data_IF_343078255215
#
_entry.id   IF_343078255215
#
_cell.length_a   1.000
_cell.length_b   1.000
_cell.length_c   1.000
_cell.angle_alpha   90.00
_cell.angle_beta   90.00
_cell.angle_gamma   90.00
#
_symmetry.space_group_name_H-M   'P 1'
#
loop_
_entity.id
_entity.type
_entity.pdbx_description
1 polymer ?
#
# COMPACT_ATOMS: atom_id res chain seq x y z
N UNK A 1 0.32 -16.32 1.68
CA UNK A 1 1.19 -15.57 0.95
C UNK A 1 1.59 -14.05 1.44
N UNK A 2 0.83 -13.36 2.37
CA UNK A 2 1.21 -12.01 3.32
C UNK A 2 2.16 -12.34 3.76
N UNK A 3 2.46 -13.44 4.83
CA UNK A 3 4.28 -13.65 5.56
C UNK A 3 4.83 -13.32 4.65
N UNK A 4 4.58 -14.70 3.39
CA UNK A 4 5.88 -14.69 2.37
C UNK A 4 6.62 -12.81 1.69
N UNK A 5 5.38 -12.40 1.50
CA UNK A 5 5.52 -10.90 1.15
C UNK A 5 5.95 -9.73 1.80
N UNK A 6 5.11 -9.42 2.78
CA UNK A 6 6.38 -8.98 4.32
C UNK A 6 7.93 -9.46 4.50
N UNK A 7 8.08 -10.31 4.63
CA UNK A 7 9.50 -11.14 4.41
C UNK A 7 10.19 -10.81 3.61
N UNK A 8 9.65 -11.13 2.25
CA UNK A 8 10.61 -10.93 1.18
C UNK A 8 10.86 -9.61 0.84
N UNK A 9 9.59 -8.28 0.94
CA UNK A 9 9.50 -6.77 0.85
C UNK A 9 11.14 -6.61 2.30
N UNK A 10 10.63 -6.75 3.45
CA UNK A 10 11.70 -6.57 4.58
C UNK A 10 13.08 -7.02 4.32
N UNK A 11 13.69 -8.24 3.42
CA UNK A 11 14.78 -8.54 3.14
C UNK A 11 15.06 -7.29 1.76
N UNK A 12 14.32 -7.40 0.79
CA UNK A 12 14.47 -6.39 -0.46
C UNK A 12 15.01 -5.41 0.21
N UNK A 13 14.30 -4.51 0.79
CA UNK A 13 14.52 -3.22 2.05
C UNK A 13 15.80 -3.21 2.07
N UNK A 14 16.60 -4.16 2.59
CA UNK A 14 17.85 -3.98 2.69
C UNK A 14 18.94 -3.67 2.12
N UNK A 15 18.51 -4.36 0.88
CA UNK A 15 19.16 -4.10 -0.57
C UNK A 15 19.18 -2.98 -1.45
N UNK A 16 17.63 -3.42 -1.47
CA UNK A 16 17.57 -1.99 -2.70
C UNK A 16 16.56 -0.94 -2.38
N UNK A 17 16.51 0.78 -2.69
CA UNK A 17 15.64 1.55 -2.30
C UNK A 17 14.35 1.14 -1.89
N UNK A 18 13.67 1.69 -0.80
CA UNK A 18 12.67 1.15 -0.36
C UNK A 18 11.49 2.12 -1.21
N UNK A 19 11.69 3.20 -1.38
CA UNK A 19 10.10 4.05 -2.04
C UNK A 19 10.03 3.72 -3.62
N UNK A 20 11.34 2.77 -4.17
CA UNK A 20 11.30 1.96 -5.54
C UNK A 20 10.28 0.70 -4.85
N UNK A 21 10.59 0.22 -4.12
CA UNK A 21 10.00 -0.98 -3.53
C UNK A 21 7.93 -0.88 -3.09
N UNK A 22 8.46 -0.08 -2.65
CA UNK A 22 6.91 0.90 -2.37
C UNK A 22 6.20 1.15 -3.62
N UNK A 23 6.90 2.07 -4.39
CA UNK A 23 6.25 1.85 -5.51
C UNK A 23 6.24 0.99 -6.69
N UNK A 24 6.77 0.09 -6.55
CA UNK A 24 6.75 -1.37 -7.15
C UNK A 24 5.12 -2.20 -6.46
N UNK A 25 5.18 -2.15 -5.51
CA UNK A 25 4.01 -3.06 -4.67
C UNK A 25 2.71 -2.28 -4.77
N UNK A 26 2.62 -0.74 -5.02
CA UNK A 26 1.30 0.29 -5.03
C UNK A 26 0.88 -0.21 -6.64
N UNK A 27 2.13 0.09 -7.33
CA UNK A 27 1.76 -0.53 -9.13
C UNK A 27 1.01 -2.06 -9.10
N UNK A 28 1.81 -2.63 -8.66
CA UNK A 28 1.62 -4.32 -8.69
C UNK A 28 -0.25 -4.14 -7.60
N UNK A 29 -0.25 -3.93 -7.18
CA UNK A 29 -1.47 -3.85 -6.06
C UNK A 29 -3.02 -3.49 -6.71
N UNK A 30 -2.34 -2.05 -7.70
CA UNK A 30 -3.19 -1.37 -9.25
C UNK A 30 -3.66 -2.12 -10.09
N UNK A 31 -2.73 -2.63 -10.68
CA UNK A 31 -2.26 -3.88 -12.07
C UNK A 31 -3.22 -5.18 -10.78
N UNK A 32 -3.02 -5.73 -10.00
CA UNK A 32 -3.96 -7.08 -9.69
C UNK A 32 -5.33 -6.46 -9.35
N UNK A 33 -5.99 -5.54 -8.58
CA UNK A 33 -7.09 -4.77 -8.43
C UNK A 33 -7.92 -4.74 -9.62
N UNK A 34 -6.74 -3.93 -11.07
CA UNK A 34 -7.40 -3.32 -12.37
C UNK A 34 -8.04 -4.85 -13.18
N UNK A 35 -6.98 -5.70 -13.12
CA UNK A 35 -7.08 -7.26 -13.66
C UNK A 35 -8.30 -8.14 -12.98
N UNK A 36 -7.95 -8.07 -12.25
CA UNK A 36 -9.46 -8.45 -11.01
C UNK A 36 -10.55 -7.88 -11.52
N UNK A 37 -10.92 -7.03 -11.58
CA UNK A 37 -11.97 -6.44 -11.83
C UNK A 37 -12.87 -6.50 -13.45
N UNK A 38 -11.39 -6.32 -14.21
CA UNK A 38 -11.97 -6.40 -15.57
C UNK A 38 -11.95 -8.48 -16.11
N UNK A 39 -12.04 -9.03 -15.51
CA UNK A 39 -11.56 -10.43 -15.43
C UNK A 39 -13.30 -11.37 -14.96
N UNK A 40 -13.70 -12.26 -15.43
CA UNK A 40 -14.49 -12.90 -14.75
C UNK A 40 -14.30 -13.47 -13.25
N UNK A 41 -15.57 -12.82 -12.73
CA UNK A 41 -15.37 -13.46 -10.68
C UNK A 41 -15.51 -15.26 -11.25
N UNK A 42 -14.87 -15.85 -10.66
CA UNK A 42 -14.93 -17.11 -10.30
C UNK A 42 -14.36 -17.85 -9.69
N UNK A 43 -14.16 -18.88 -9.02
CA UNK A 43 -13.37 -19.31 -7.69
C UNK A 43 -11.98 -19.09 -7.70
N UNK A 44 -11.26 -19.69 -9.24
CA UNK A 44 -10.34 -19.84 -9.54
C UNK A 44 -9.43 -18.10 -9.60
N UNK A 45 -10.33 -16.96 -10.31
CA UNK A 45 -10.06 -15.56 -10.34
C UNK A 45 -9.67 -15.17 -8.50
N UNK A 46 -10.67 -15.30 -7.91
CA UNK A 46 -10.73 -14.41 -6.39
C UNK A 46 -9.46 -15.73 -5.97
N UNK A 47 -9.00 -16.78 -6.17
CA UNK A 47 -8.00 -17.94 -5.53
C UNK A 47 -6.70 -16.52 -5.67
N UNK A 48 -5.99 -16.52 -7.11
CA UNK A 48 -5.27 -15.91 -7.37
C UNK A 48 -5.10 -14.19 -7.25
N UNK A 49 -6.01 -13.61 -7.52
CA UNK A 49 -6.73 -12.32 -6.74
C UNK A 49 -6.33 -12.32 -5.27
N UNK A 50 -6.26 -13.10 -4.74
CA UNK A 50 -6.21 -13.39 -3.39
C UNK A 50 -4.74 -13.92 -2.97
N UNK A 51 -3.78 -14.64 -3.70
CA UNK A 51 -2.84 -14.98 -3.61
C UNK A 51 -1.75 -14.06 -3.76
N UNK A 52 -1.81 -13.14 -4.88
CA UNK A 52 -1.11 -11.84 -5.19
C UNK A 52 -1.56 -10.70 -5.02
N UNK A 53 -2.44 -10.24 -4.23
CA UNK A 53 -2.91 -8.77 -3.73
C UNK A 53 -2.58 -9.69 -2.31
N UNK A 54 -2.59 -11.08 -1.67
CA UNK A 54 -2.25 -10.76 -0.33
C UNK A 54 -0.81 -10.71 -0.43
N UNK A 55 0.26 -11.29 -0.93
CA UNK A 55 1.77 -10.89 -1.10
C UNK A 55 2.30 -9.71 -1.14
N UNK A 56 1.32 -8.83 -1.68
CA UNK A 56 1.40 -7.44 -1.67
C UNK A 56 0.97 -6.50 -0.38
N UNK A 57 -0.12 -6.92 0.39
CA UNK A 57 -1.06 -6.63 1.23
C UNK A 57 -0.14 -5.96 2.65
N UNK A 58 0.72 -7.05 3.21
CA UNK A 58 1.73 -6.45 4.67
C UNK A 58 3.03 -6.08 3.64
N UNK A 59 3.22 -5.98 2.38
CA UNK A 59 5.05 -5.71 1.90
C UNK A 59 5.08 -3.96 2.19
N UNK A 60 3.97 -3.63 2.02
CA UNK A 60 4.62 -1.83 2.31
C UNK A 60 5.18 -1.59 4.07
N UNK A 61 5.03 -2.57 4.91
CA UNK A 61 5.09 -2.37 6.35
C UNK A 61 6.41 -1.84 6.89
N UNK A 62 6.99 -3.11 6.72
CA UNK A 62 8.32 -2.98 6.82
C UNK A 62 9.73 -1.92 5.62
N UNK A 63 8.95 -1.81 4.58
CA UNK A 63 9.12 -0.95 3.99
C UNK A 63 9.27 0.88 4.43
N UNK A 64 8.02 0.90 4.75
CA UNK A 64 7.72 2.03 5.44
C UNK A 64 8.34 2.55 6.57
N UNK A 65 8.20 1.79 7.50
CA UNK A 65 9.01 1.87 8.84
C UNK A 65 10.31 1.97 8.55
N UNK A 66 10.84 0.93 7.93
CA UNK A 66 12.11 1.12 7.27
C UNK A 66 13.02 2.33 6.58
N UNK A 67 12.32 3.38 6.25
CA UNK A 67 11.76 4.28 5.54
C UNK A 67 12.23 6.23 6.53
N UNK A 68 10.88 5.75 7.21
CA UNK A 68 10.90 6.80 8.59
C UNK A 68 12.22 6.28 8.98
N UNK A 69 12.54 5.29 9.14
CA UNK A 69 14.12 4.83 10.53
C UNK A 69 15.25 5.15 9.83
N UNK A 70 15.42 5.09 8.30
CA UNK A 70 16.42 5.41 7.53
C UNK A 70 16.58 7.19 7.30
N UNK A 71 15.28 8.32 7.19
CA UNK A 71 15.31 9.39 6.99
C UNK A 71 15.50 10.16 8.20
N UNK A 72 14.61 9.79 9.51
CA UNK A 72 14.43 10.54 10.85
C UNK A 72 14.91 9.63 11.98
N UNK A 73 15.69 8.43 11.75
CA UNK A 73 16.34 7.88 12.86
C UNK A 73 14.87 7.40 13.73
N UNK A 74 15.63 6.69 15.02
CA UNK A 74 15.26 6.08 15.80
C UNK A 74 13.98 6.63 16.77
N UNK A 75 14.54 7.99 16.92
CA UNK A 75 14.44 8.95 18.54
C UNK A 75 12.67 9.34 18.23
N UNK A 76 12.62 9.73 16.83
CA UNK A 76 10.93 9.67 16.75
C UNK A 76 10.08 8.91 16.01
N UNK A 77 10.43 7.62 15.89
CA UNK A 77 9.75 6.48 15.52
C UNK A 77 8.85 6.53 16.11
N UNK A 78 8.49 6.64 16.90
CA UNK A 78 7.08 6.27 17.58
C UNK A 78 5.74 7.30 17.39
N UNK A 79 6.58 8.53 17.27
CA UNK A 79 5.19 9.53 16.53
C UNK A 79 5.19 10.02 15.48
N UNK A 80 6.29 9.59 14.48
CA UNK A 80 6.04 9.45 13.77
C UNK A 80 5.42 8.46 12.81
N UNK A 81 5.51 6.70 13.32
CA UNK A 81 4.43 6.18 12.71
C UNK A 81 2.99 5.87 13.15
N UNK A 82 2.89 6.38 14.57
CA UNK A 82 1.70 6.75 15.05
C UNK A 82 1.17 8.17 14.05
N UNK A 83 1.53 8.85 13.62
CA UNK A 83 0.80 9.58 12.51
C UNK A 83 0.31 9.03 11.27
N UNK A 84 1.72 8.26 10.84
CA UNK A 84 1.35 7.38 10.16
C UNK A 84 -0.10 6.42 9.61
N UNK A 85 -0.23 5.18 11.07
CA UNK A 85 -0.69 4.78 11.43
C UNK A 85 -2.29 5.16 11.90
N UNK A 86 -2.44 6.73 12.35
CA UNK A 86 -3.70 7.04 12.56
C UNK A 86 -4.19 7.55 11.08
N UNK A 87 -3.29 8.15 9.61
CA UNK A 87 -3.83 8.43 8.62
C UNK A 87 -3.89 7.12 7.90
N UNK A 88 -3.35 6.17 8.56
CA UNK A 88 -4.01 4.54 7.91
C UNK A 88 -5.34 4.39 8.20
N UNK A 89 -5.25 4.69 9.65
CA UNK A 89 -6.99 4.29 10.15
C UNK A 89 -7.83 5.05 9.43
N UNK A 90 -7.56 6.62 8.88
CA UNK A 90 -8.79 7.29 8.92
C UNK A 90 -9.17 6.62 7.47
N UNK A 91 -7.62 6.40 6.89
CA UNK A 91 -7.92 6.31 4.88
C UNK A 91 -8.86 4.75 4.92
N UNK A 92 -8.82 3.64 6.12
CA UNK A 92 -9.32 2.74 6.31
C UNK A 92 -10.87 2.96 5.95
N UNK A 93 -11.01 3.47 7.49
CA UNK A 93 -12.75 4.35 7.47
C UNK A 93 -13.54 5.05 6.39
N UNK A 94 -12.34 5.72 5.76
CA UNK A 94 -13.32 6.78 4.73
C UNK A 94 -13.43 5.36 3.52
N UNK A 95 -12.57 4.67 3.31
CA UNK A 95 -12.78 3.68 2.16
C UNK A 95 -13.84 2.57 2.63
N UNK A 96 -14.23 2.16 3.92
CA UNK A 96 -15.23 1.26 3.74
C UNK A 96 -16.62 1.71 3.49
N UNK A 97 -16.55 3.61 4.49
CA UNK A 97 -17.54 4.23 4.68
C UNK A 97 -18.26 4.72 3.07
N UNK A 98 -17.15 5.04 2.49
CA UNK A 98 -17.38 5.91 0.86
C UNK A 98 -17.64 4.47 0.12
N UNK A 99 -17.48 3.12 0.22
CA UNK A 99 -17.54 1.72 -0.12
C UNK A 99 -18.81 0.97 -0.17
N UNK A 100 -19.82 1.61 1.32
CA UNK A 100 -21.33 1.30 1.55
C UNK A 100 -21.74 2.78 0.90
N UNK A 101 -21.94 3.68 1.04
CA UNK A 101 -22.42 4.66 0.21
C UNK A 101 -22.05 4.72 -0.96
N UNK A 102 -21.58 4.26 -1.77
CA UNK A 102 -21.44 4.18 -3.35
C UNK A 102 -22.05 3.03 -3.56
N UNK A 103 -22.13 1.97 -3.22
CA UNK A 103 -23.03 1.08 -3.06
C UNK A 103 -25.04 0.86 -2.95
N UNK A 104 -24.98 1.93 -1.81
CA UNK A 104 -26.15 2.66 -1.32
C UNK A 104 -26.81 3.19 -3.02
N UNK A 105 -25.96 3.81 -3.36
CA UNK A 105 -26.34 5.30 -4.56
C UNK A 105 -26.19 4.24 -5.61
N UNK A 106 -25.31 2.95 -6.49
CA UNK A 106 -25.12 2.59 -7.46
C UNK A 106 -25.88 1.14 -7.88
N UNK A 107 -26.14 0.60 -6.46
CA UNK A 107 -26.34 -0.61 -6.28
C UNK A 107 -25.23 -1.56 -6.61
N UNK A 108 -24.48 -1.57 -6.86
CA UNK A 108 -22.93 -2.26 -7.23
C UNK A 108 -21.75 -1.61 -6.58
N UNK A 109 -20.57 -2.27 -6.51
CA UNK A 109 -19.24 -2.23 -5.84
C UNK A 109 -18.61 -1.54 -7.28
N UNK A 110 -18.29 -1.50 -8.23
CA UNK A 110 -18.21 -1.23 -9.40
C UNK A 110 -17.22 -0.24 -9.47
N UNK A 111 -17.74 1.33 -8.94
CA UNK A 111 -17.28 2.40 -8.64
C UNK A 111 -16.25 2.25 -7.51
N UNK A 112 -16.33 1.57 -6.63
CA UNK A 112 -15.59 1.72 -5.30
C UNK A 112 -14.08 0.79 -5.88
N UNK A 113 -14.21 -0.07 -6.39
CA UNK A 113 -13.33 -0.81 -6.79
C UNK A 113 -12.05 0.38 -8.20
N UNK A 114 -12.77 0.87 -9.14
CA UNK A 114 -12.10 1.99 -9.74
C UNK A 114 -11.81 3.15 -9.20
N UNK A 115 -12.05 3.68 -8.10
CA UNK A 115 -11.80 4.07 -6.58
C UNK A 115 -10.78 3.66 -6.12
N UNK A 116 -10.44 2.79 -5.73
CA UNK A 116 -9.39 2.10 -5.07
C UNK A 116 -8.40 1.91 -6.15
N UNK A 117 -8.61 1.72 -7.21
CA UNK A 117 -7.55 1.59 -8.30
C UNK A 117 -7.10 3.15 -8.91
N UNK A 118 -7.54 4.20 -8.97
CA UNK A 118 -7.02 5.11 -8.81
C UNK A 118 -6.43 5.98 -7.90
N UNK A 119 -6.75 5.36 -6.52
CA UNK A 119 -6.00 5.85 -5.23
C UNK A 119 -4.52 5.20 -5.43
N UNK A 120 -4.65 3.80 -5.87
CA UNK A 120 -3.18 2.67 -6.11
C UNK A 120 -2.76 3.45 -7.17
N UNK A 121 -3.10 3.46 -7.72
CA UNK A 121 -2.02 4.30 -8.80
C UNK A 121 -1.79 5.89 -8.46
N UNK A 122 -2.46 6.32 -7.80
CA UNK A 122 -1.83 7.76 -7.22
C UNK A 122 -1.21 7.77 -6.29
N UNK A 123 -0.78 6.61 -5.05
CA UNK A 123 0.09 6.30 -4.31
C UNK A 123 1.24 5.56 -4.83
N UNK A 124 1.11 4.72 -6.25
CA UNK A 124 3.00 4.27 -6.86
C UNK A 124 3.34 5.31 -7.31
N UNK A 125 2.55 6.89 -7.99
CA UNK A 125 3.79 8.05 -8.04
C UNK A 125 3.80 9.17 -7.13
N UNK A 126 3.23 8.92 -5.80
CA UNK A 126 3.24 9.76 -4.73
C UNK A 126 5.01 9.06 -3.97
N UNK A 127 4.79 7.66 -4.42
CA UNK A 127 6.47 7.46 -3.88
C UNK A 127 7.53 7.56 -4.20
N UNK A 128 7.77 8.04 -5.70
CA UNK A 128 8.72 8.13 -6.41
C UNK A 128 9.40 9.32 -5.99
N UNK A 129 8.90 10.61 -5.66
CA UNK A 129 9.46 11.84 -5.49
C UNK A 129 10.45 12.03 -4.04
N UNK A 130 9.92 10.72 -3.27
CA UNK A 130 10.47 10.61 -1.91
C UNK A 130 12.32 10.24 -1.85
N UNK A 131 13.16 11.61 -1.08
CA UNK A 131 14.12 11.63 -0.86
C UNK A 131 14.63 10.78 0.58
N UNK A 132 15.82 9.62 -0.23
CA UNK A 132 16.18 8.49 1.00
C UNK A 132 17.63 9.09 1.60
N UNK A 133 17.45 10.70 1.09
CA UNK A 133 18.86 10.89 1.97
C UNK A 133 18.72 11.13 3.48
N UNK A 134 20.16 10.74 4.23
CA UNK A 134 19.35 11.04 5.54
C UNK A 134 19.38 12.57 6.04
N UNK A 135 18.42 13.03 7.01
CA UNK A 135 18.33 14.20 6.91
C UNK A 135 19.33 14.81 7.95
N UNK A 136 20.20 16.13 7.43
CA UNK A 136 21.04 16.18 8.48
C UNK A 136 20.79 16.24 9.73
N UNK A 137 21.47 15.91 10.29
CA UNK A 137 21.68 16.34 12.24
C UNK A 137 22.04 17.59 12.41
N UNK A 138 20.78 18.18 12.83
CA UNK A 138 20.82 19.44 13.24
C UNK A 138 21.27 19.49 14.47
N UNK A 139 22.92 19.84 14.66
CA UNK A 139 24.04 20.70 15.68
C UNK A 139 23.02 20.98 16.94
#
# INVERSE_FOLDING_TARGET
ANIAGTLTAGYLGKRYSKKYLLAAIYTGRTIVAAAFILMPITPASVLIFSVAMGSLWLATVPLTSGLIAHIYGLRYMGTLYGIIFFSHQLGSFMGVWLGGRMYDIYGDYTMVWWIGVGIGAFSAIVHLPIREDRAPVAA
#
